data_IF_309073448282
#
_entry.id   IF_309073448282
#
_cell.length_a   1.000
_cell.length_b   1.000
_cell.length_c   1.000
_cell.angle_alpha   90.00
_cell.angle_beta   90.00
_cell.angle_gamma   90.00
#
_symmetry.space_group_name_H-M   'P 1'
#
loop_
_entity.id
_entity.type
_entity.pdbx_description
1 polymer ?
#
# COMPACT_ATOMS: atom_id res chain seq x y z
N UNK A 1 -3.71 7.02 6.59
CA UNK A 1 -2.16 6.63 7.67
C UNK A 1 -2.30 5.72 8.74
N UNK A 2 -1.52 4.76 9.24
CA UNK A 2 -1.74 4.14 10.50
C UNK A 2 -0.58 4.12 11.28
N UNK A 3 -0.38 4.05 12.40
CA UNK A 3 0.29 3.97 13.64
C UNK A 3 0.74 2.84 14.35
N UNK A 4 1.69 2.28 14.25
CA UNK A 4 1.79 0.99 15.19
C UNK A 4 3.31 1.01 15.67
N UNK A 5 3.26 1.22 16.93
CA UNK A 5 4.69 1.72 17.45
C UNK A 5 5.73 0.60 17.14
N UNK A 6 7.14 1.08 17.08
CA UNK A 6 7.21 2.23 16.78
C UNK A 6 6.90 3.25 15.27
N UNK A 7 6.06 2.89 14.67
CA UNK A 7 6.18 3.02 12.87
C UNK A 7 4.69 4.04 13.10
N UNK A 8 5.20 4.85 11.65
CA UNK A 8 3.72 5.21 10.98
C UNK A 8 3.86 4.69 9.60
N UNK A 9 2.67 3.92 9.58
CA UNK A 9 2.68 3.32 8.03
C UNK A 9 1.91 4.18 6.66
N UNK A 10 2.18 4.29 5.46
CA UNK A 10 1.85 4.83 4.83
C UNK A 10 1.56 4.05 3.46
N UNK A 11 0.28 3.71 2.87
CA UNK A 11 -0.05 3.04 1.49
C UNK A 11 0.05 4.26 0.83
N UNK A 12 0.57 4.65 -0.47
CA UNK A 12 0.22 5.62 -1.09
C UNK A 12 0.55 5.09 -2.75
N UNK A 13 -0.15 6.30 -3.60
CA UNK A 13 -0.12 5.69 -5.46
C UNK A 13 0.98 5.92 -5.44
N UNK A 14 1.60 5.12 -6.27
CA UNK A 14 3.17 5.53 -7.21
C UNK A 14 2.65 5.57 -8.76
N UNK A 15 3.06 6.64 -9.69
CA UNK A 15 2.93 6.70 -11.18
C UNK A 15 3.37 5.29 -11.76
N UNK A 16 2.85 5.50 -12.67
CA UNK A 16 3.50 3.96 -13.74
C UNK A 16 4.98 3.71 -13.71
N UNK A 17 5.14 2.89 -13.68
CA UNK A 17 6.73 2.11 -13.51
C UNK A 17 6.96 0.96 -15.04
N UNK A 18 8.05 0.71 -15.62
CA UNK A 18 8.38 -0.54 -16.44
C UNK A 18 7.93 -1.49 -15.62
N UNK A 19 7.36 -2.06 -16.08
CA UNK A 19 7.01 -3.51 -15.66
C UNK A 19 5.57 -4.05 -15.11
N UNK A 20 5.15 -2.87 -14.75
CA UNK A 20 3.63 -2.57 -13.98
C UNK A 20 2.58 -1.89 -14.79
N UNK A 21 1.44 -2.60 -14.43
CA UNK A 21 0.06 -2.05 -14.86
C UNK A 21 -0.29 -0.22 -14.57
N UNK A 22 -0.07 0.24 -14.90
CA UNK A 22 -0.23 1.88 -14.67
C UNK A 22 0.11 2.31 -13.05
N UNK A 23 -1.23 2.57 -12.59
CA UNK A 23 -1.08 3.29 -11.42
C UNK A 23 -0.92 2.44 -10.00
N UNK A 24 -0.35 1.80 -9.20
CA UNK A 24 -0.46 0.82 -8.68
C UNK A 24 0.52 1.79 -7.22
N UNK A 25 -0.27 0.81 -5.71
CA UNK A 25 0.37 1.25 -4.58
C UNK A 25 1.60 0.79 -4.34
N UNK A 26 1.78 1.80 -3.04
CA UNK A 26 3.31 1.58 -2.32
C UNK A 26 3.22 1.61 -1.25
N UNK A 27 3.92 0.83 -0.44
CA UNK A 27 3.98 0.77 1.69
C UNK A 27 4.94 1.58 1.67
N UNK A 28 5.14 2.44 2.64
CA UNK A 28 6.32 2.91 3.29
C UNK A 28 5.86 3.00 4.45
N UNK A 29 7.37 2.86 5.56
CA UNK A 29 7.31 2.97 6.89
C UNK A 29 8.02 4.67 7.54
N UNK A 30 7.30 5.30 8.30
CA UNK A 30 8.96 6.08 9.05
C UNK A 30 8.52 6.62 10.60
N UNK A 31 9.82 6.41 11.62
CA UNK A 31 9.43 6.77 12.68
C UNK A 31 9.37 8.77 13.13
N UNK A 32 9.36 8.77 11.91
CA UNK A 32 9.74 10.86 12.23
C UNK A 32 9.16 11.68 11.24
N UNK A 33 8.10 10.62 10.34
CA UNK A 33 7.86 10.94 9.15
C UNK A 33 8.98 11.61 8.21
N UNK A 34 9.55 12.25 8.52
CA UNK A 34 10.59 12.68 7.56
C UNK A 34 11.51 11.59 6.84
N UNK A 35 12.26 10.94 7.41
CA UNK A 35 12.66 9.62 7.27
C UNK A 35 12.14 8.35 6.54
N UNK A 36 12.17 7.94 5.59
CA UNK A 36 11.46 6.71 5.15
C UNK A 36 11.56 5.82 4.56
N UNK A 37 11.31 4.11 4.59
CA UNK A 37 11.81 3.14 4.54
C UNK A 37 10.39 2.66 3.38
N UNK A 38 10.82 2.10 2.34
CA UNK A 38 9.94 1.74 1.51
C UNK A 38 10.06 0.12 1.43
N UNK A 39 8.56 -0.33 1.62
CA UNK A 39 8.66 -2.38 1.34
C UNK A 39 9.51 -2.63 0.55
N UNK A 40 10.24 -3.50 0.80
CA UNK A 40 10.84 -4.67 0.11
C UNK A 40 9.92 -5.82 -0.50
N UNK A 41 8.85 -5.37 -0.62
CA UNK A 41 7.45 -6.15 -1.54
C UNK A 41 6.57 -4.79 -2.39
N UNK A 42 6.73 -3.87 -2.21
CA UNK A 42 6.28 -3.15 -3.47
C UNK A 42 6.76 -3.38 -4.93
N UNK A 43 5.46 -2.96 -5.79
CA UNK A 43 3.90 -2.51 -5.37
C UNK A 43 3.03 -3.75 -4.31
N UNK A 44 2.41 -3.01 -3.16
CA UNK A 44 1.76 -4.16 -2.36
C UNK A 44 0.40 -4.24 -2.91
N UNK A 45 -0.33 -3.43 -4.46
CA UNK A 45 -1.24 -3.76 -5.41
C UNK A 45 -1.18 -3.59 -6.24
N UNK A 46 -1.78 -3.94 -7.21
CA UNK A 46 -1.16 -3.41 -8.75
C UNK A 46 -2.74 -4.21 -9.12
N UNK A 47 -3.43 -3.45 -10.29
CA UNK A 47 -4.49 -3.72 -11.20
C UNK A 47 -4.32 -5.18 -11.95
N UNK A 48 -5.18 -5.85 -11.37
CA UNK A 48 -5.55 -7.58 -12.10
C UNK A 48 -6.83 -6.97 -12.82
N UNK A 49 -6.87 -8.54 -13.85
CA UNK A 49 -8.12 -8.55 -14.77
C UNK A 49 -9.19 -8.46 -14.44
N UNK A 50 -9.79 -7.21 -15.14
CA UNK A 50 -11.08 -6.58 -14.99
C UNK A 50 -10.95 -5.85 -13.74
N UNK A 51 -9.91 -4.75 -13.18
CA UNK A 51 -9.67 -3.82 -12.21
C UNK A 51 -9.18 -2.27 -13.13
N UNK A 52 -8.82 -2.78 -14.18
CA UNK A 52 -8.34 -1.58 -15.56
C UNK A 52 -6.79 -1.20 -15.21
N UNK A 53 -6.75 0.10 -14.89
CA UNK A 53 -5.29 0.14 -14.71
C UNK A 53 -4.60 1.35 -13.70
N UNK A 54 -5.68 1.33 -12.51
CA UNK A 54 -5.29 1.53 -11.38
C UNK A 54 -5.96 1.32 -10.21
N UNK A 55 -5.14 0.85 -9.15
CA UNK A 55 -5.60 0.42 -7.72
C UNK A 55 -5.29 1.10 -7.12
N UNK A 56 -6.02 2.76 -6.45
CA UNK A 56 -5.83 3.92 -5.74
C UNK A 56 -6.38 3.89 -4.26
N UNK A 57 -6.02 4.99 -3.81
CA UNK A 57 -6.79 5.49 -2.56
C UNK A 57 -7.45 4.57 -1.50
N UNK A 58 -6.38 3.90 -1.32
CA UNK A 58 -5.85 2.57 -0.22
C UNK A 58 -6.68 2.81 0.69
N UNK A 59 -7.75 2.62 1.63
CA UNK A 59 -7.59 2.51 2.80
C UNK A 59 -8.19 1.66 3.82
N UNK A 60 -8.02 0.98 5.45
CA UNK A 60 -8.10 -0.42 5.79
C UNK A 60 -8.72 -0.16 7.47
N UNK A 61 -10.01 -0.72 7.00
CA UNK A 61 -10.70 -0.70 8.58
C UNK A 61 -9.65 -2.99 8.88
N UNK A 62 -10.28 -2.71 10.17
CA UNK A 62 -10.10 -4.06 10.85
C UNK A 62 -11.03 -4.54 11.37
N UNK A 63 -11.73 -5.55 11.06
CA UNK A 63 -13.02 -5.89 11.69
C UNK A 63 -12.90 -7.23 12.01
N UNK A 64 -13.24 -7.93 13.21
CA UNK A 64 -13.04 -9.40 13.68
C UNK A 64 -11.32 -9.81 13.77
N UNK A 65 -10.69 -9.61 13.68
CA UNK A 65 -9.35 -9.42 13.54
C UNK A 65 -8.69 -10.04 12.00
N UNK A 66 -9.64 -9.49 11.41
CA UNK A 66 -9.15 -9.42 9.79
C UNK A 66 -9.44 -8.03 9.45
N UNK A 67 -8.35 -7.69 8.09
CA UNK A 67 -7.48 -6.59 7.86
C UNK A 67 -8.19 -6.52 6.69
N UNK A 68 -9.49 -5.38 6.53
CA UNK A 68 -9.75 -5.38 4.92
C UNK A 68 -9.44 -4.00 4.35
N UNK A 69 -9.21 -4.29 2.89
CA UNK A 69 -8.53 -2.85 2.06
C UNK A 69 -9.35 -2.73 1.11
N UNK A 70 -10.37 -1.31 1.34
CA UNK A 70 -10.76 -1.07 0.47
C UNK A 70 -10.28 0.63 -0.52
N UNK A 71 -10.36 -0.11 -2.03
CA UNK A 71 -9.25 0.71 -2.91
C UNK A 71 -10.20 1.14 -3.87
N UNK A 72 -9.80 2.03 -4.18
CA UNK A 72 -10.23 2.28 -6.23
C UNK A 72 -9.78 1.67 -7.46
N UNK A 73 -10.41 1.33 -8.52
CA UNK A 73 -9.96 0.58 -9.36
C UNK A 73 -10.47 1.44 -10.52
N UNK A 74 -10.04 1.14 -11.82
CA UNK A 74 -10.76 2.16 -12.77
C UNK A 74 -9.66 2.10 -14.43
N UNK A 75 -10.40 2.42 -15.50
CA UNK A 75 -9.17 2.90 -16.75
C UNK A 75 -8.63 4.09 -16.90
N UNK A 76 -8.79 5.17 -15.34
CA UNK A 76 -8.32 6.56 -15.33
C UNK A 76 -8.82 6.84 -17.03
N UNK A 77 -9.84 6.74 -17.42
CA UNK A 77 -10.86 7.70 -17.88
C UNK A 77 -12.48 7.60 -18.48
N UNK A 78 -12.89 6.15 -18.04
CA UNK A 78 -14.28 6.38 -18.82
C UNK A 78 -15.26 5.32 -17.50
N UNK A 79 -14.40 4.89 -16.63
CA UNK A 79 -15.40 4.12 -15.46
C UNK A 79 -14.08 3.79 -14.05
N UNK A 80 -14.86 3.66 -12.95
CA UNK A 80 -14.09 3.98 -11.77
C UNK A 80 -14.96 2.74 -10.74
N UNK A 81 -14.65 1.87 -9.97
CA UNK A 81 -15.30 1.25 -8.86
C UNK A 81 -14.51 1.48 -7.52
N UNK A 82 -15.25 0.81 -6.47
CA UNK A 82 -14.60 0.31 -5.68
C UNK A 82 -14.46 -1.21 -5.26
N UNK A 83 -13.27 -1.74 -4.99
CA UNK A 83 -12.75 -3.11 -4.24
C UNK A 83 -12.66 -3.53 -2.85
N UNK A 84 -12.60 -4.50 -2.53
CA UNK A 84 -11.92 -4.96 -0.89
C UNK A 84 -11.29 -6.28 -1.46
N UNK A 85 -10.11 -5.70 -1.11
CA UNK A 85 -9.22 -7.43 -0.68
C UNK A 85 -9.41 -7.50 1.23
N UNK A 86 -9.32 -8.73 1.67
CA UNK A 86 -9.51 -8.85 2.76
C UNK A 86 -7.84 -10.02 2.81
N UNK A 87 -6.89 -9.37 4.21
CA UNK A 87 -6.01 -10.11 4.76
C UNK A 87 -6.56 -11.07 6.07
N UNK A 88 -6.07 -11.82 6.20
CA UNK A 88 -6.65 -12.72 7.43
C UNK A 88 -5.63 -12.83 8.51
N UNK A 89 -5.53 -11.58 9.25
CA UNK A 89 -5.18 -11.06 10.29
C UNK A 89 -5.12 -9.72 10.85
N UNK A 90 -4.75 -9.43 11.84
CA UNK A 90 -4.49 -8.07 12.89
C UNK A 90 -3.72 -7.19 11.31
N UNK A 91 -4.32 -5.76 11.62
CA UNK A 91 -3.93 -4.59 10.27
C UNK A 91 -2.12 -4.71 10.80
N UNK A 92 -1.96 -4.81 12.03
CA UNK A 92 -0.56 -4.42 13.16
C UNK A 92 0.54 -5.52 12.35
N UNK A 93 -0.18 -6.81 12.03
CA UNK A 93 0.80 -7.83 11.81
C UNK A 93 0.97 -7.91 9.97
N UNK A 94 -0.46 -7.02 9.11
CA UNK A 94 -0.26 -6.90 7.68
C UNK A 94 1.13 -5.83 7.83
N UNK A 95 1.03 -4.88 8.47
CA UNK A 95 2.01 -4.09 8.14
C UNK A 95 3.50 -4.35 8.45
N UNK A 96 3.64 -4.80 9.55
CA UNK A 96 4.62 -5.21 10.55
C UNK A 96 5.49 -6.37 8.99
N UNK A 97 4.56 -7.57 8.48
CA UNK A 97 5.01 -8.25 7.81
C UNK A 97 5.50 -8.11 5.83
N UNK A 98 5.58 -6.41 5.71
CA UNK A 98 5.75 -6.16 4.61
C UNK A 98 7.29 -5.53 5.00
N UNK A 99 7.96 -5.70 5.92
CA UNK A 99 9.43 -5.28 6.41
C UNK A 99 10.24 -6.20 7.07
N UNK A 100 10.17 -7.27 6.70
CA UNK A 100 11.03 -8.39 7.06
C UNK A 100 12.79 -8.21 7.57
N UNK A 101 13.07 -8.31 8.91
CA UNK A 101 14.53 -8.07 8.90
C UNK A 101 15.37 -8.72 8.15
N UNK A 102 15.29 -9.73 6.87
CA UNK A 102 16.08 -10.26 6.47
C UNK A 102 16.13 -9.57 4.97
N UNK A 103 15.11 -8.61 4.65
CA UNK A 103 15.24 -7.73 3.54
C UNK A 103 16.23 -6.58 3.89
N UNK A 104 16.52 -5.79 2.54
CA UNK A 104 16.75 -4.54 3.03
C UNK A 104 15.95 -3.26 2.49
N UNK A 105 15.55 -2.31 2.91
CA UNK A 105 14.93 -1.31 2.65
C UNK A 105 15.40 -0.23 1.48
N UNK A 106 14.69 0.31 0.53
CA UNK A 106 15.31 1.66 -0.04
C UNK A 106 14.66 2.68 1.20
N UNK A 107 15.74 3.53 1.32
CA UNK A 107 15.36 4.86 1.87
C UNK A 107 15.00 5.78 1.09
N UNK A 108 13.89 6.83 1.69
CA UNK A 108 13.79 8.20 0.89
C UNK A 108 13.06 8.86 1.85
N UNK A 109 13.18 10.41 1.48
CA UNK A 109 13.28 11.46 2.48
C UNK A 109 11.62 12.31 1.68
N UNK A 110 11.25 12.56 2.91
CA UNK A 110 9.91 13.76 2.55
C UNK A 110 10.82 15.16 1.78
N UNK A 111 10.59 15.28 0.93
CA UNK A 111 11.18 16.84 0.16
C UNK A 111 10.68 17.99 1.30
N UNK A 112 10.16 19.19 1.57
CA UNK A 112 9.76 20.24 1.93
C UNK A 112 9.58 21.59 0.63
#
# INVERSE_FOLDING_TARGET
MRYFPPFYYVIYLHAPIAGHNGWISFLARSRDLRDWELSPYNPILEAGVGEGSNNSDVDLIEYEGRTFLYYATGDQATWSTVRVAMYDGPMADFFQKHFPDSMATVKAKACR
#
